data_IF_970076592609
#
_entry.id   IF_970076592609
#
_cell.length_a   1.000
_cell.length_b   1.000
_cell.length_c   1.000
_cell.angle_alpha   90.00
_cell.angle_beta   90.00
_cell.angle_gamma   90.00
#
_symmetry.space_group_name_H-M   'P 1'
#
loop_
_entity.id
_entity.type
_entity.pdbx_description
1 polymer ?
#
# COMPACT_ATOMS: atom_id res chain seq x y z
N UNK A 1 -3.34 -13.46 23.53
CA UNK A 1 -2.00 -13.26 22.69
C UNK A 1 -2.38 -12.68 21.00
N UNK A 2 -3.57 -13.34 20.84
CA UNK A 2 -4.15 -12.96 19.44
C UNK A 2 -4.38 -11.56 18.98
N UNK A 3 -4.86 -11.05 20.16
CA UNK A 3 -5.59 -9.84 20.24
C UNK A 3 -4.40 -8.86 19.98
N UNK A 4 -3.22 -8.96 20.40
CA UNK A 4 -2.17 -8.07 20.55
C UNK A 4 -1.43 -8.35 18.98
N UNK A 5 -1.59 -9.56 18.63
CA UNK A 5 -0.94 -9.80 17.65
C UNK A 5 -1.63 -9.05 16.24
N UNK A 6 -2.81 -9.30 16.44
CA UNK A 6 -3.99 -8.79 15.57
C UNK A 6 -3.96 -7.40 15.69
N UNK A 7 -4.10 -6.76 16.19
CA UNK A 7 -3.87 -5.18 16.18
C UNK A 7 -2.37 -4.72 16.26
N UNK A 8 -1.32 -5.38 16.44
CA UNK A 8 -0.38 -5.11 16.38
C UNK A 8 0.16 -5.44 14.40
N UNK A 9 -0.94 -6.40 13.68
CA UNK A 9 -0.39 -6.11 12.20
C UNK A 9 -0.93 -5.32 11.58
N UNK A 10 -1.89 -5.32 12.03
CA UNK A 10 -3.17 -3.95 11.33
C UNK A 10 -2.14 -2.33 11.45
N UNK A 11 -1.60 -2.08 13.05
CA UNK A 11 -0.79 -0.93 12.54
C UNK A 11 0.46 -0.84 11.72
N UNK A 12 1.06 -2.20 11.59
CA UNK A 12 2.15 -2.51 10.64
C UNK A 12 1.75 -2.10 9.30
N UNK A 13 0.77 -2.80 8.89
CA UNK A 13 -0.17 -2.93 7.97
C UNK A 13 -0.18 -1.12 7.28
N UNK A 14 -0.89 -0.57 8.70
CA UNK A 14 -1.01 0.98 8.26
C UNK A 14 0.63 1.42 7.30
N UNK A 15 1.06 1.59 8.19
CA UNK A 15 2.49 2.41 8.67
C UNK A 15 3.17 2.00 6.59
N UNK A 16 2.71 0.70 6.84
CA UNK A 16 3.52 -0.22 5.63
C UNK A 16 2.85 0.79 4.12
N UNK A 17 1.65 1.19 4.09
CA UNK A 17 0.45 1.68 3.63
C UNK A 17 0.87 3.09 2.93
N UNK A 18 0.88 3.81 4.31
CA UNK A 18 1.13 5.48 4.06
C UNK A 18 3.17 5.53 3.62
N UNK A 19 3.66 4.56 3.87
CA UNK A 19 5.07 4.20 3.54
C UNK A 19 5.14 4.11 1.96
N UNK A 20 4.60 3.41 1.70
CA UNK A 20 4.74 2.88 -0.09
C UNK A 20 3.68 4.31 -0.90
N UNK A 21 2.52 4.50 -0.17
CA UNK A 21 1.75 5.48 -1.16
C UNK A 21 2.49 7.12 -1.15
N UNK A 22 3.21 7.07 -0.07
CA UNK A 22 3.49 8.95 0.22
C UNK A 22 5.33 9.20 -0.98
N UNK A 23 5.62 8.31 -1.64
CA UNK A 23 6.51 7.88 -2.63
C UNK A 23 6.76 9.32 -3.74
N UNK A 24 4.98 9.08 -4.54
CA UNK A 24 4.58 9.88 -5.69
C UNK A 24 4.31 11.27 -4.86
N UNK A 25 4.04 11.42 -3.46
CA UNK A 25 3.58 12.89 -3.03
C UNK A 25 4.90 13.38 -2.83
N UNK A 26 5.74 12.73 -2.56
CA UNK A 26 7.21 13.31 -2.12
C UNK A 26 8.07 13.95 -3.06
N UNK A 27 7.91 13.38 -3.85
CA UNK A 27 8.50 13.24 -5.78
C UNK A 27 8.06 14.59 -6.06
N UNK A 28 6.40 14.58 -6.16
CA UNK A 28 5.69 16.27 -6.52
C UNK A 28 6.26 17.34 -5.20
N UNK A 29 6.24 17.53 -4.12
CA UNK A 29 6.59 18.35 -2.82
C UNK A 29 7.62 18.59 -3.46
N UNK A 30 8.74 17.69 -3.40
CA UNK A 30 10.09 18.07 -4.08
C UNK A 30 10.02 19.00 -5.56
N UNK A 31 9.58 18.27 -6.55
CA UNK A 31 9.44 19.12 -7.12
C UNK A 31 9.29 20.50 -7.51
N UNK A 32 7.88 20.45 -6.85
CA UNK A 32 6.62 21.95 -7.00
C UNK A 32 7.46 23.00 -5.88
N UNK A 33 7.73 22.60 -4.72
CA UNK A 33 8.27 23.60 -3.90
C UNK A 33 9.80 23.88 -3.64
N UNK A 34 11.24 22.60 -4.17
CA UNK A 34 12.05 22.66 -4.48
C UNK A 34 13.07 22.68 -5.04
N UNK A 35 12.03 22.64 -6.37
CA UNK A 35 12.61 22.51 -7.70
C UNK A 35 13.44 21.47 -8.11
N UNK A 36 13.26 20.36 -7.15
CA UNK A 36 14.06 19.12 -7.17
C UNK A 36 15.62 19.10 -6.17
N UNK A 37 15.54 20.44 -5.28
CA UNK A 37 16.82 20.49 -4.88
C UNK A 37 17.26 20.70 -3.51
N UNK A 38 15.76 19.95 -2.64
CA UNK A 38 16.30 19.78 -1.54
C UNK A 38 16.65 18.03 -1.21
N UNK A 39 17.70 18.11 -0.71
CA UNK A 39 18.67 16.81 -0.44
C UNK A 39 18.11 15.70 0.23
N UNK A 40 17.11 15.63 1.56
CA UNK A 40 16.78 15.22 2.31
C UNK A 40 15.12 14.48 1.91
N UNK A 41 14.36 15.47 0.83
CA UNK A 41 13.31 14.82 0.61
C UNK A 41 13.64 13.66 -0.78
N UNK A 42 15.16 13.79 -1.12
CA UNK A 42 15.29 13.01 -2.58
C UNK A 42 16.04 11.92 -1.72
N UNK A 43 17.02 11.96 -0.20
CA UNK A 43 17.30 10.77 0.37
C UNK A 43 16.05 10.20 0.95
N UNK A 44 14.82 10.25 1.49
CA UNK A 44 13.89 9.75 1.95
C UNK A 44 13.52 8.89 0.54
N UNK A 45 12.70 9.94 -0.44
CA UNK A 45 12.12 9.04 -1.57
C UNK A 45 13.18 7.70 -2.43
N UNK A 46 14.81 7.87 -2.15
CA UNK A 46 15.19 7.04 -2.59
C UNK A 46 15.45 6.18 -2.16
N UNK A 47 15.50 6.06 -0.32
CA UNK A 47 15.46 4.72 0.13
C UNK A 47 13.94 3.91 0.18
N UNK A 48 12.78 4.89 0.39
CA UNK A 48 11.34 4.55 0.00
C UNK A 48 11.43 3.72 -0.99
N UNK A 49 11.82 3.85 -2.37
CA UNK A 49 11.91 3.44 -3.72
C UNK A 49 12.62 2.25 -3.76
N UNK A 50 13.69 2.25 -2.92
CA UNK A 50 14.87 1.26 -2.63
C UNK A 50 14.09 -0.24 -2.16
N UNK A 51 13.46 -0.15 -1.09
CA UNK A 51 12.45 -0.72 0.06
C UNK A 51 10.83 -1.12 -0.57
N UNK A 52 10.93 -0.25 -1.91
CA UNK A 52 9.15 -0.53 -2.03
C UNK A 52 8.66 -1.95 -2.46
N UNK A 53 9.15 -2.86 -2.37
CA UNK A 53 8.53 -3.94 -3.13
C UNK A 53 8.69 -5.08 -2.12
N UNK A 54 9.78 -4.96 -1.11
CA UNK A 54 9.92 -5.42 -0.21
C UNK A 54 8.66 -5.03 0.91
N UNK A 55 8.70 -4.06 0.87
CA UNK A 55 7.46 -3.13 1.78
C UNK A 55 6.05 -3.66 1.61
N UNK A 56 5.79 -3.63 -0.31
CA UNK A 56 4.41 -4.02 -0.58
C UNK A 56 4.41 -5.55 0.01
N UNK A 57 5.02 -6.43 -0.53
CA UNK A 57 5.18 -8.08 -0.01
C UNK A 57 5.00 -8.43 1.70
N UNK A 58 5.12 -7.80 2.09
CA UNK A 58 5.45 -7.26 3.66
C UNK A 58 4.24 -6.62 4.21
N UNK A 59 3.30 -5.78 2.99
CA UNK A 59 1.83 -5.45 3.53
C UNK A 59 1.12 -6.91 2.85
N UNK A 60 1.24 -7.35 1.53
CA UNK A 60 0.14 -8.58 1.69
C UNK A 60 0.48 -9.56 2.41
N UNK A 61 1.41 -9.85 3.09
CA UNK A 61 1.52 -10.59 4.70
C UNK A 61 0.88 -10.69 5.89
N UNK A 62 1.05 -9.03 5.99
CA UNK A 62 0.86 -8.45 7.32
C UNK A 62 -0.93 -8.23 7.40
N UNK A 63 -1.74 -7.73 6.22
CA UNK A 63 -2.40 -7.81 6.05
C UNK A 63 -3.85 -9.05 6.12
N UNK A 64 -2.95 -10.34 5.19
CA UNK A 64 -3.10 -11.78 5.53
C UNK A 64 -3.89 -11.93 7.15
N UNK A 65 -2.54 -12.00 7.57
CA UNK A 65 -2.40 -12.71 8.97
C UNK A 65 -3.41 -11.74 10.08
N UNK A 66 -3.14 -10.45 9.97
CA UNK A 66 -4.25 -9.14 10.05
C UNK A 66 -5.53 -10.47 10.17
N UNK A 67 -5.78 -10.39 9.24
CA UNK A 67 -7.15 -10.93 8.62
C UNK A 67 -7.68 -11.77 9.41
N UNK A 68 -6.80 -13.10 9.31
CA UNK A 68 -6.54 -14.55 9.97
C UNK A 68 -7.03 -14.26 11.10
N UNK A 69 -6.20 -13.69 12.34
CA UNK A 69 -6.94 -13.06 12.87
C UNK A 69 -7.74 -12.09 13.45
N UNK A 70 -8.57 -11.79 12.82
CA UNK A 70 -9.59 -10.49 13.11
C UNK A 70 -11.17 -10.90 13.50
N UNK A 71 -11.86 -10.87 13.58
CA UNK A 71 -13.29 -11.34 14.35
C UNK A 71 -14.02 -11.79 12.98
N UNK A 72 -13.71 -11.26 12.06
CA UNK A 72 -14.73 -11.68 10.66
C UNK A 72 -14.01 -12.49 9.81
N UNK A 73 -13.94 -13.32 9.13
CA UNK A 73 -13.62 -14.25 8.53
C UNK A 73 -13.26 -13.96 7.79
N UNK A 74 -11.71 -14.10 6.58
CA UNK A 74 -11.21 -13.01 5.61
C UNK A 74 -11.14 -13.46 4.27
N UNK A 75 -12.22 -14.81 4.13
CA UNK A 75 -13.14 -15.03 3.05
C UNK A 75 -14.41 -14.12 2.85
N UNK A 76 -14.40 -13.89 3.82
CA UNK A 76 -15.93 -13.21 3.17
C UNK A 76 -15.73 -11.60 2.86
N UNK A 77 -17.10 -11.93 2.51
CA UNK A 77 -17.54 -10.35 1.27
C UNK A 77 -17.90 -9.09 2.39
N UNK A 78 -16.27 -8.85 2.79
CA UNK A 78 -16.01 -7.54 3.55
C UNK A 78 -14.58 -6.33 2.91
N UNK A 79 -14.94 -4.85 3.84
CA UNK A 79 -14.27 -4.07 3.29
C UNK A 79 -12.14 -4.52 3.57
N UNK A 80 -11.85 -5.10 4.46
CA UNK A 80 -10.59 -5.43 4.97
C UNK A 80 -10.33 -6.59 3.71
N UNK A 81 -11.17 -7.72 3.23
CA UNK A 81 -10.71 -8.66 2.30
C UNK A 81 -10.57 -7.97 1.33
N UNK A 82 -11.59 -7.09 0.79
CA UNK A 82 -11.39 -6.25 -0.68
C UNK A 82 -10.28 -5.58 -0.41
N UNK A 83 -10.03 -4.68 0.47
CA UNK A 83 -8.56 -3.95 0.55
C UNK A 83 -7.49 -4.78 0.38
N UNK A 84 -7.61 -5.76 1.41
CA UNK A 84 -6.47 -6.88 0.89
C UNK A 84 -6.16 -7.49 -0.66
N UNK A 85 -7.28 -7.80 -1.26
CA UNK A 85 -7.39 -8.25 -2.50
C UNK A 85 -6.54 -7.12 -3.77
N UNK A 86 -7.16 -5.53 -3.35
CA UNK A 86 -6.76 -4.90 -4.08
C UNK A 86 -5.07 -4.78 -3.87
N UNK A 87 -4.79 -4.73 -2.36
CA UNK A 87 -2.71 -5.13 -2.10
C UNK A 87 -2.54 -5.85 -3.20
N UNK A 88 -2.73 -7.40 -3.07
CA UNK A 88 -2.43 -8.38 -4.43
C UNK A 88 -2.34 -7.88 -5.56
N UNK A 89 -3.65 -7.16 -6.21
CA UNK A 89 -3.64 -7.09 -7.41
C UNK A 89 -2.74 -5.77 -7.89
N UNK A 90 -1.82 -4.92 -6.46
CA UNK A 90 -1.07 -3.68 -7.00
C UNK A 90 0.09 -4.63 -7.07
N UNK A 91 0.54 -5.46 -6.26
CA UNK A 91 1.52 -6.23 -6.56
C UNK A 91 1.48 -7.30 -7.94
N UNK A 92 1.12 -7.91 -8.49
CA UNK A 92 0.55 -8.35 -9.76
C UNK A 92 0.64 -7.40 -10.78
N UNK A 93 -0.09 -5.88 -10.59
CA UNK A 93 0.47 -5.09 -11.99
C UNK A 93 1.95 -4.71 -12.25
N UNK A 94 2.28 -4.86 -11.07
CA UNK A 94 3.65 -4.28 -11.22
C UNK A 94 4.38 -5.67 -11.62
N UNK A 95 4.65 -7.00 -11.23
CA UNK A 95 4.93 -8.10 -11.80
C UNK A 95 4.71 -8.57 -13.45
N UNK A 96 3.41 -7.83 -13.67
CA UNK A 96 3.19 -7.84 -15.47
C UNK A 96 3.47 -6.89 -15.98
N UNK A 97 4.35 -5.78 -15.41
CA UNK A 97 4.65 -4.66 -16.29
C UNK A 97 5.99 -4.97 -17.64
N UNK A 98 6.38 -6.03 -17.56
CA UNK A 98 7.71 -6.53 -18.42
C UNK A 98 6.59 -7.58 -19.41
N UNK A 99 5.39 -8.39 -19.19
CA UNK A 99 4.87 -9.50 -20.22
C UNK A 99 3.65 -8.34 -21.04
N UNK A 100 3.39 -7.28 -21.05
CA UNK A 100 2.73 -6.48 -22.03
C UNK A 100 3.51 -5.36 -22.30
N UNK A 101 4.25 -5.46 -23.51
CA UNK A 101 5.10 -4.73 -24.25
C UNK A 101 4.80 -3.48 -24.66
N UNK A 102 2.99 -3.62 -25.03
CA UNK A 102 2.57 -2.89 -26.02
C UNK A 102 1.48 -1.84 -24.68
N UNK A 103 1.75 -1.93 -23.16
CA UNK A 103 0.74 -1.41 -22.69
C UNK A 103 1.90 -0.59 -21.56
N UNK A 104 2.44 0.63 -21.97
CA UNK A 104 3.05 2.04 -21.53
C UNK A 104 2.11 2.29 -20.12
N UNK A 105 1.37 1.89 -19.97
CA UNK A 105 0.46 2.50 -18.83
C UNK A 105 -0.18 1.96 -17.87
N UNK A 106 0.81 0.15 -17.29
CA UNK A 106 1.29 0.04 -16.37
C UNK A 106 1.23 0.83 -15.17
N UNK A 107 2.11 2.28 -14.90
CA UNK A 107 2.59 3.32 -13.49
C UNK A 107 0.77 3.97 -13.85
N UNK A 108 0.25 4.07 -14.78
CA UNK A 108 -0.78 4.66 -14.67
C UNK A 108 -2.15 3.87 -14.07
N UNK A 109 -2.11 2.57 -14.62
CA UNK A 109 -3.50 1.74 -13.68
C UNK A 109 -2.62 1.60 -12.04
N UNK A 110 -1.27 1.37 -12.29
CA UNK A 110 -1.13 1.15 -10.51
C UNK A 110 -1.27 2.73 -10.03
N UNK A 111 -1.21 3.81 -9.92
CA UNK A 111 -1.48 4.77 -9.39
C UNK A 111 -3.06 4.81 -9.12
N UNK A 112 -3.61 4.61 -10.01
CA UNK A 112 -5.34 4.54 -9.41
C UNK A 112 -5.85 3.35 -8.83
N UNK A 113 -4.81 2.02 -8.77
CA UNK A 113 -4.87 0.92 -8.14
C UNK A 113 -4.28 1.70 -6.35
N UNK A 114 -3.33 2.69 -6.60
CA UNK A 114 -3.66 3.00 -5.44
C UNK A 114 -4.11 3.89 -4.57
N UNK A 115 -4.72 4.62 -5.48
CA UNK A 115 -5.98 5.76 -5.02
C UNK A 115 -7.32 4.76 -4.17
N UNK A 116 -7.72 3.74 -5.67
CA UNK A 116 -8.67 2.99 -4.90
C UNK A 116 -8.43 2.00 -3.31
N UNK A 117 -7.30 1.60 -3.34
CA UNK A 117 -6.57 0.97 -2.27
C UNK A 117 -6.81 2.12 -0.79
N UNK A 118 -6.15 3.50 -1.11
CA UNK A 118 -6.13 4.43 -0.18
C UNK A 118 -7.62 4.27 0.31
N UNK A 119 -8.46 4.38 -0.50
CA UNK A 119 -10.05 4.77 0.09
C UNK A 119 -10.72 3.72 0.53
N UNK A 120 -10.41 2.24 0.09
CA UNK A 120 -10.79 1.07 0.72
C UNK A 120 -10.46 1.05 1.97
N UNK A 121 -8.84 1.41 2.25
CA UNK A 121 -8.36 0.97 3.09
C UNK A 121 -8.77 2.09 4.29
N UNK A 122 -9.20 3.58 4.16
CA UNK A 122 -9.33 4.42 4.95
C UNK A 122 -10.90 3.85 5.13
N UNK A 123 -11.82 3.65 4.43
CA UNK A 123 -13.23 3.12 4.78
C UNK A 123 -13.04 1.90 5.69
N UNK A 124 -12.46 0.79 5.26
CA UNK A 124 -12.08 -0.49 6.23
C UNK A 124 -11.96 0.20 7.88
N UNK A 125 -11.04 1.10 7.93
CA UNK A 125 -10.71 1.36 9.31
C UNK A 125 -11.69 2.43 9.75
N UNK A 126 -12.23 2.98 9.34
CA UNK A 126 -13.55 3.93 9.85
C UNK A 126 -14.80 3.33 10.06
N UNK A 127 -15.22 2.18 9.26
CA UNK A 127 -16.00 0.86 9.66
C UNK A 127 -15.29 0.13 10.59
N UNK A 128 -14.10 -0.16 11.08
CA UNK A 128 -13.91 -1.10 11.97
C UNK A 128 -13.74 -0.37 13.39
N UNK A 129 -13.97 0.95 13.88
CA UNK A 129 -13.65 1.92 14.57
C UNK A 129 -14.99 2.69 15.34
N UNK A 130 -16.16 2.27 14.34
CA UNK A 130 -17.36 2.89 14.56
C UNK A 130 -17.99 1.22 15.09
#
# INVERSE_FOLDING_TARGET
MELLLNLGLAKISLVLSILLSIIYSLRILNKKLYNNKNKILNTINKLLRKHHKKMGISLVFTGLIHGIYSSKTILSFNLGTITWVVSVILGLNFMLRKKLPNYKPWIYYHRILTLIFLVLMLMHILVVKT
#
